data_IF_482057783410
#
_entry.id   IF_482057783410
#
_cell.length_a   1.000
_cell.length_b   1.000
_cell.length_c   1.000
_cell.angle_alpha   90.00
_cell.angle_beta   90.00
_cell.angle_gamma   90.00
#
_symmetry.space_group_name_H-M   'P 1'
#
loop_
_entity.id
_entity.type
_entity.pdbx_description
1 polymer ?
#
# COMPACT_ATOMS: atom_id res chain seq x y z
N UNK A 1 7.56 64.92 -45.74
CA UNK A 1 7.36 63.33 -45.64
C UNK A 1 7.38 63.25 -43.60
N UNK A 2 6.30 63.50 -43.32
CA UNK A 2 6.39 63.17 -41.66
C UNK A 2 6.11 61.38 -41.45
N UNK A 3 7.67 60.85 -40.90
CA UNK A 3 7.20 59.46 -40.93
C UNK A 3 6.32 59.06 -39.68
N UNK A 4 5.61 58.79 -39.85
CA UNK A 4 4.56 57.88 -38.28
C UNK A 4 5.20 56.85 -37.96
N UNK A 5 5.83 57.18 -37.31
CA UNK A 5 6.52 55.63 -36.28
C UNK A 5 5.27 55.38 -35.42
N UNK A 6 4.57 54.19 -36.11
CA UNK A 6 3.43 53.38 -35.44
C UNK A 6 4.48 52.56 -33.69
N UNK A 7 3.40 53.20 -32.82
CA UNK A 7 3.53 53.09 -31.12
C UNK A 7 2.96 51.50 -30.89
N UNK A 8 3.96 50.65 -31.95
CA UNK A 8 3.47 48.95 -31.32
C UNK A 8 3.93 48.68 -30.05
N UNK A 9 5.10 49.08 -29.37
CA UNK A 9 5.75 48.72 -28.05
C UNK A 9 4.69 48.50 -27.02
N UNK A 10 3.71 49.37 -26.96
CA UNK A 10 2.47 48.60 -25.70
C UNK A 10 1.83 47.57 -25.76
N UNK A 11 1.59 47.07 -26.81
CA UNK A 11 0.34 45.90 -26.63
C UNK A 11 1.46 44.57 -26.96
N UNK A 12 2.46 44.72 -26.94
CA UNK A 12 3.44 43.64 -27.54
C UNK A 12 3.67 43.34 -25.49
N UNK A 13 4.13 44.52 -24.99
CA UNK A 13 4.41 43.96 -23.79
C UNK A 13 3.39 44.20 -22.43
N UNK A 14 2.22 44.34 -22.80
CA UNK A 14 0.34 43.73 -22.06
C UNK A 14 0.32 42.00 -22.72
N UNK A 15 0.56 42.15 -24.03
CA UNK A 15 0.51 40.27 -24.76
C UNK A 15 1.44 39.55 -23.62
N UNK A 16 2.47 39.73 -23.69
CA UNK A 16 3.56 39.24 -22.54
C UNK A 16 3.22 39.26 -21.25
N UNK A 17 2.68 39.88 -20.74
CA UNK A 17 2.55 39.66 -19.37
C UNK A 17 0.97 38.78 -18.92
N UNK A 18 -0.20 39.06 -19.92
CA UNK A 18 -1.11 38.70 -20.20
C UNK A 18 -1.19 36.76 -20.16
N UNK A 19 0.20 36.26 -21.31
CA UNK A 19 0.31 35.10 -21.65
C UNK A 19 1.56 34.58 -20.23
N UNK A 20 2.12 35.25 -19.79
CA UNK A 20 2.76 34.44 -18.17
C UNK A 20 1.93 34.41 -17.29
N UNK A 21 0.82 35.38 -16.83
CA UNK A 21 -0.07 34.98 -15.83
C UNK A 21 -0.88 33.62 -16.39
N UNK A 22 -1.42 33.37 -17.39
CA UNK A 22 -2.25 32.20 -18.20
C UNK A 22 -1.22 31.24 -17.64
N UNK A 23 0.19 31.61 -18.23
CA UNK A 23 1.45 30.06 -18.35
C UNK A 23 0.96 29.54 -16.79
N UNK A 24 0.94 30.90 -15.85
CA UNK A 24 1.14 30.51 -14.22
C UNK A 24 0.12 30.21 -13.52
N UNK A 25 -0.92 30.12 -13.89
CA UNK A 25 -2.37 30.05 -14.00
C UNK A 25 -2.59 28.54 -14.08
N UNK A 26 -2.10 27.99 -15.50
CA UNK A 26 -2.22 26.45 -15.69
C UNK A 26 -1.07 25.80 -14.94
N UNK A 27 -0.06 26.36 -14.77
CA UNK A 27 1.12 25.48 -14.11
C UNK A 27 0.65 25.28 -12.78
N UNK A 28 0.59 26.11 -12.16
CA UNK A 28 -0.57 25.85 -10.92
C UNK A 28 -1.34 24.91 -10.59
N UNK A 29 -2.72 24.43 -11.69
CA UNK A 29 -3.44 23.94 -11.55
C UNK A 29 -2.83 22.58 -11.96
N UNK A 30 -2.07 22.37 -13.29
CA UNK A 30 -1.71 21.37 -13.58
C UNK A 30 -0.64 20.52 -12.15
N UNK A 31 0.08 20.91 -11.24
CA UNK A 31 1.26 21.14 -10.10
C UNK A 31 0.03 20.39 -8.94
N UNK A 32 -1.21 20.64 -8.98
CA UNK A 32 -2.04 20.45 -7.92
C UNK A 32 -3.01 19.30 -8.22
N UNK A 33 -3.48 19.26 -9.34
CA UNK A 33 -3.58 17.82 -9.63
C UNK A 33 -2.77 16.82 -9.76
N UNK A 34 -1.96 16.87 -10.25
CA UNK A 34 -0.66 16.17 -10.44
C UNK A 34 0.13 15.38 -9.42
N UNK A 35 -0.12 15.97 -8.10
CA UNK A 35 0.22 15.70 -6.46
C UNK A 35 -1.05 14.70 -5.92
N UNK A 36 -2.12 14.66 -6.67
CA UNK A 36 -3.29 13.93 -6.05
C UNK A 36 -3.07 12.52 -7.48
N UNK A 37 -2.87 12.74 -8.54
CA UNK A 37 -3.04 11.56 -9.07
C UNK A 37 -1.45 10.57 -8.72
N UNK A 38 -0.64 11.01 -8.17
CA UNK A 38 1.31 10.44 -7.70
C UNK A 38 0.44 10.01 -6.77
N UNK A 39 -0.29 10.65 -5.27
CA UNK A 39 -0.62 10.19 -4.13
C UNK A 39 -1.33 8.73 -4.44
N UNK A 40 -2.52 8.76 -5.32
CA UNK A 40 -3.42 7.53 -5.70
C UNK A 40 -2.85 6.76 -6.01
N UNK A 41 -1.68 6.72 -7.26
CA UNK A 41 -1.19 5.60 -7.43
C UNK A 41 0.33 4.93 -6.93
N UNK A 42 0.54 5.72 -5.86
CA UNK A 42 1.43 4.61 -4.91
C UNK A 42 0.66 3.68 -3.65
N UNK A 43 -0.67 4.44 -3.45
CA UNK A 43 -1.65 3.43 -3.10
C UNK A 43 -2.07 2.63 -3.85
N UNK A 44 -2.43 2.54 -5.02
CA UNK A 44 -2.75 1.38 -5.90
C UNK A 44 -1.65 0.54 -5.83
N UNK A 45 -0.31 0.79 -6.16
CA UNK A 45 0.57 0.09 -6.20
C UNK A 45 0.73 -0.43 -4.63
N UNK A 46 0.83 0.31 -3.63
CA UNK A 46 1.22 -0.56 -2.10
C UNK A 46 -0.13 -1.45 -2.39
N UNK A 47 -1.73 -1.03 -2.03
CA UNK A 47 -2.95 -2.11 -1.95
C UNK A 47 -2.33 -3.51 -3.33
N UNK A 48 -1.57 -3.47 -4.51
CA UNK A 48 -1.68 -4.37 -5.54
C UNK A 48 -0.28 -5.08 -4.36
N UNK A 49 0.84 -4.61 -4.25
CA UNK A 49 1.81 -5.53 -3.66
C UNK A 49 0.97 -6.07 -2.50
N UNK A 50 0.22 -5.51 -1.30
CA UNK A 50 -0.22 -6.19 -0.50
C UNK A 50 -1.30 -7.05 -1.00
N UNK A 51 -1.81 -7.54 -2.10
CA UNK A 51 -2.78 -8.36 -2.23
C UNK A 51 -2.15 -9.18 -3.35
N UNK A 52 -0.79 -9.20 -3.51
CA UNK A 52 0.08 -10.36 -3.90
C UNK A 52 0.90 -11.12 -3.01
N UNK A 53 1.10 -10.12 -1.53
CA UNK A 53 1.81 -11.01 -0.41
C UNK A 53 0.31 -11.86 -0.03
N UNK A 54 -0.67 -11.13 -0.05
CA UNK A 54 -1.79 -12.05 0.56
C UNK A 54 -2.21 -13.32 -0.26
N UNK A 55 -2.35 -13.43 -1.70
CA UNK A 55 -2.45 -14.15 -2.41
C UNK A 55 -1.53 -15.38 -2.16
N UNK A 56 -0.33 -15.31 -2.28
CA UNK A 56 0.98 -15.56 -1.95
C UNK A 56 1.04 -16.57 -0.81
N UNK A 57 0.78 -16.01 0.01
CA UNK A 57 0.88 -15.99 1.90
C UNK A 57 -0.30 -17.15 1.92
N UNK A 58 -1.39 -16.86 1.33
CA UNK A 58 -3.06 -17.88 1.74
C UNK A 58 -2.39 -19.21 0.82
N UNK A 59 -1.83 -19.20 -0.40
CA UNK A 59 -1.26 -20.42 -0.86
C UNK A 59 -0.17 -21.01 0.22
N UNK A 60 0.63 -20.44 0.10
CA UNK A 60 1.96 -21.34 1.38
C UNK A 60 1.18 -21.51 2.59
N UNK A 61 0.10 -20.86 3.13
CA UNK A 61 -0.75 -21.76 4.07
C UNK A 61 -1.25 -22.92 4.04
N UNK A 62 -2.12 -23.00 2.46
CA UNK A 62 -3.13 -24.15 2.48
C UNK A 62 -2.04 -25.51 2.41
N UNK A 63 -0.80 -24.80 1.50
CA UNK A 63 0.27 -25.92 1.25
C UNK A 63 0.91 -26.72 2.71
N UNK A 64 1.02 -25.80 3.54
CA UNK A 64 1.53 -26.09 4.64
C UNK A 64 0.55 -26.63 5.50
N UNK A 65 -0.84 -26.16 5.86
CA UNK A 65 -1.77 -26.97 6.41
C UNK A 65 -2.24 -28.51 5.98
N UNK A 66 -1.70 -28.44 4.85
CA UNK A 66 -2.23 -30.04 4.02
C UNK A 66 -0.76 -30.61 3.89
N UNK A 67 0.72 -30.37 4.03
CA UNK A 67 1.95 -30.69 4.63
C UNK A 67 1.94 -31.67 6.16
N UNK A 68 0.96 -30.36 7.35
CA UNK A 68 1.47 -30.47 8.52
C UNK A 68 0.16 -31.40 9.13
N UNK A 69 -1.08 -32.03 8.20
CA UNK A 69 -1.62 -32.33 8.60
C UNK A 69 -1.56 -33.68 9.50
N UNK A 70 -1.01 -34.51 9.83
CA UNK A 70 -0.54 -35.43 10.21
C UNK A 70 0.27 -35.37 11.53
N UNK A 71 0.99 -33.90 12.12
CA UNK A 71 1.79 -33.77 13.51
C UNK A 71 1.36 -33.52 14.27
N UNK A 72 1.82 -34.18 15.05
CA UNK A 72 0.79 -34.33 16.61
C UNK A 72 0.66 -32.76 16.81
N UNK A 73 2.03 -31.95 17.35
CA UNK A 73 1.99 -30.74 17.37
C UNK A 73 2.35 -29.76 15.72
N UNK A 74 1.22 -29.53 15.54
CA UNK A 74 0.99 -28.27 14.39
C UNK A 74 1.21 -26.79 14.71
N UNK A 75 1.25 -26.25 15.42
CA UNK A 75 1.67 -24.94 15.84
C UNK A 75 3.26 -25.19 15.64
N UNK A 76 3.86 -26.20 16.05
CA UNK A 76 5.55 -25.99 15.96
C UNK A 76 5.49 -26.50 14.48
N UNK A 77 5.22 -27.40 13.88
CA UNK A 77 5.45 -27.61 12.57
C UNK A 77 4.83 -26.41 11.67
N UNK A 78 3.83 -25.47 12.10
CA UNK A 78 3.70 -24.70 11.23
C UNK A 78 4.42 -23.44 10.94
N UNK A 79 4.96 -23.37 12.43
CA UNK A 79 5.97 -22.09 12.36
C UNK A 79 7.57 -22.09 12.10
N UNK A 80 7.75 -23.84 11.99
CA UNK A 80 9.09 -24.29 11.34
C UNK A 80 8.69 -23.85 9.35
N UNK A 81 7.55 -24.51 9.37
CA UNK A 81 7.49 -24.56 7.43
C UNK A 81 7.42 -22.94 7.10
N UNK A 82 6.65 -22.27 8.09
CA UNK A 82 6.48 -20.75 7.23
C UNK A 82 8.05 -19.84 7.39
N UNK A 83 9.12 -20.70 8.42
CA UNK A 83 10.15 -19.82 8.50
C UNK A 83 10.83 -20.79 7.76
N UNK A 84 10.94 -21.73 6.98
CA UNK A 84 11.97 -22.27 5.69
C UNK A 84 11.60 -21.73 4.22
N UNK A 85 10.05 -21.25 4.51
CA UNK A 85 9.72 -20.22 3.36
C UNK A 85 10.27 -18.71 3.52
N UNK A 86 10.63 -17.97 4.51
CA UNK A 86 11.25 -16.94 4.98
C UNK A 86 9.97 -15.56 5.20
N UNK A 87 9.56 -16.54 6.10
CA UNK A 87 8.33 -16.42 6.89
C UNK A 87 8.86 -15.95 8.52
N UNK A 88 9.20 -14.95 9.01
CA UNK A 88 9.64 -14.71 10.97
C UNK A 88 8.45 -14.46 11.68
N UNK A 89 8.42 -15.35 12.52
CA UNK A 89 7.47 -15.09 13.93
C UNK A 89 7.59 -14.12 14.02
N UNK A 90 6.68 -12.69 14.15
CA UNK A 90 6.80 -11.73 14.80
C UNK A 90 5.19 -11.06 15.67
N UNK A 91 4.46 -11.72 15.83
CA UNK A 91 3.43 -11.55 16.62
C UNK A 91 4.60 -11.57 17.70
N UNK A 92 4.77 -10.38 18.44
CA UNK A 92 5.06 -9.65 19.35
C UNK A 92 5.25 -8.15 19.25
N UNK A 93 5.64 -7.76 17.64
CA UNK A 93 5.93 -6.92 17.11
C UNK A 93 4.67 -5.92 16.74
N UNK A 94 3.54 -6.60 16.73
CA UNK A 94 2.29 -6.08 16.13
C UNK A 94 1.88 -5.05 17.26
N UNK A 95 1.85 -3.22 16.50
CA UNK A 95 1.22 -2.58 17.51
C UNK A 95 -0.68 -2.51 17.79
N UNK A 96 -1.47 -1.83 18.99
CA UNK A 96 -2.46 -1.63 18.61
C UNK A 96 -2.99 -0.96 17.75
N UNK A 97 -2.68 0.14 16.86
CA UNK A 97 -3.11 0.37 15.71
C UNK A 97 -2.92 -0.24 14.92
N UNK A 98 -2.14 -1.08 14.53
CA UNK A 98 -2.32 -2.27 13.07
C UNK A 98 -2.96 -2.74 13.79
N UNK A 99 -3.83 -3.46 14.91
CA UNK A 99 -4.72 -4.22 15.31
C UNK A 99 -5.84 -3.93 15.11
N UNK A 100 -6.27 -2.65 15.40
CA UNK A 100 -7.67 -1.93 15.28
C UNK A 100 -8.17 -1.82 14.33
N UNK A 101 -7.24 -1.90 13.14
CA UNK A 101 -7.66 -1.75 11.31
C UNK A 101 -8.02 -3.09 10.76
N UNK A 102 -7.51 -4.76 11.62
CA UNK A 102 -7.90 -5.69 10.97
C UNK A 102 -9.56 -6.23 11.74
N UNK A 103 -9.73 -7.25 11.57
CA UNK A 103 -11.18 -7.46 11.69
C UNK A 103 -11.14 -8.11 13.11
N UNK A 104 -12.18 -8.28 14.09
CA UNK A 104 -12.28 -8.91 15.21
C UNK A 104 -12.34 -10.44 14.79
N UNK A 105 -12.53 -10.98 13.93
CA UNK A 105 -12.08 -12.46 13.51
C UNK A 105 -10.74 -12.77 14.06
N UNK A 106 -9.91 -11.79 13.19
CA UNK A 106 -8.14 -12.44 13.17
C UNK A 106 -7.96 -11.78 14.62
N UNK A 107 -7.98 -10.42 14.90
CA UNK A 107 -7.47 -9.63 16.10
C UNK A 107 -7.84 -10.89 17.37
N UNK A 108 -8.66 -11.15 17.92
CA UNK A 108 -8.68 -11.92 18.85
C UNK A 108 -8.22 -13.49 19.34
N UNK A 109 -7.56 -13.88 17.90
CA UNK A 109 -6.64 -14.91 18.10
C UNK A 109 -5.82 -15.11 16.96
N UNK A 110 -4.37 -14.50 17.11
CA UNK A 110 -3.78 -14.24 15.94
C UNK A 110 -2.31 -14.66 16.39
N UNK A 111 -1.59 -14.90 15.30
CA UNK A 111 -0.19 -15.08 14.49
C UNK A 111 -0.01 -14.43 13.51
N UNK A 112 1.46 -13.62 13.88
CA UNK A 112 1.65 -12.75 12.81
C UNK A 112 3.30 -13.04 12.13
N UNK A 113 3.52 -12.78 11.18
CA UNK A 113 4.85 -13.18 10.23
C UNK A 113 5.16 -11.93 9.31
N UNK A 114 7.15 -11.65 9.65
CA UNK A 114 7.40 -10.77 8.85
C UNK A 114 7.71 -11.32 7.23
N UNK A 115 7.85 -10.75 6.41
CA UNK A 115 8.06 -11.30 5.28
C UNK A 115 9.89 -10.98 4.66
N UNK A 116 10.41 -11.99 4.83
CA UNK A 116 12.15 -11.73 4.73
C UNK A 116 12.16 -11.59 2.88
N UNK A 117 13.45 -11.37 2.65
CA UNK A 117 13.91 -10.88 1.63
C UNK A 117 13.53 -11.80 0.20
N UNK A 118 14.18 -13.54 0.85
CA UNK A 118 13.98 -14.52 -0.86
C UNK A 118 12.28 -14.54 -0.49
N UNK A 119 11.50 -14.63 0.48
CA UNK A 119 10.03 -15.02 0.25
C UNK A 119 9.72 -13.87 -0.52
N UNK A 120 9.78 -12.14 -0.31
CA UNK A 120 9.43 -11.28 -1.26
C UNK A 120 9.67 -11.74 -2.84
N UNK A 121 10.98 -11.89 -2.96
CA UNK A 121 11.84 -12.62 -4.47
C UNK A 121 10.94 -13.79 -4.94
N UNK A 122 10.61 -14.65 -3.95
CA UNK A 122 9.93 -15.90 -4.63
C UNK A 122 8.74 -15.70 -4.88
N UNK A 123 7.98 -14.33 -4.24
CA UNK A 123 6.49 -13.49 -4.85
C UNK A 123 6.40 -13.08 -5.79
N UNK A 124 7.64 -12.83 -6.24
CA UNK A 124 7.84 -11.88 -7.60
C UNK A 124 8.04 -10.44 -6.95
N UNK A 125 8.17 -9.91 -5.78
CA UNK A 125 8.26 -8.48 -5.21
C UNK A 125 9.19 -8.25 -4.87
N UNK A 126 10.64 -8.48 -5.39
CA UNK A 126 12.14 -8.53 -4.72
C UNK A 126 12.90 -7.06 -4.82
N UNK A 127 12.28 -6.32 -5.31
CA UNK A 127 12.01 -4.87 -5.36
C UNK A 127 11.86 -4.15 -3.86
N UNK A 128 10.53 -4.60 -3.29
CA UNK A 128 10.08 -4.55 -1.62
C UNK A 128 11.26 -4.68 -0.66
N UNK A 129 11.12 -4.21 0.07
CA UNK A 129 12.23 -3.99 1.42
C UNK A 129 11.39 -4.77 2.18
N UNK A 130 12.55 -6.00 3.04
CA UNK A 130 12.14 -6.70 4.13
C UNK A 130 11.51 -6.10 5.43
N UNK A 131 11.11 -6.39 6.03
CA UNK A 131 10.67 -6.62 7.55
C UNK A 131 9.38 -5.36 7.17
N UNK A 132 8.64 -4.74 5.88
CA UNK A 132 8.08 -3.76 6.14
C UNK A 132 6.48 -4.53 5.73
N UNK A 133 6.95 -5.55 5.67
CA UNK A 133 4.86 -5.97 5.89
C UNK A 133 4.87 -7.10 6.51
N UNK A 134 4.13 -7.19 7.46
CA UNK A 134 3.67 -8.39 8.48
C UNK A 134 2.06 -9.19 7.44
N UNK A 135 2.46 -10.66 7.97
CA UNK A 135 1.10 -11.20 7.54
C UNK A 135 0.62 -11.48 8.87
N UNK A 136 -0.53 -11.48 8.96
CA UNK A 136 -1.61 -11.78 10.23
C UNK A 136 -2.39 -12.72 9.74
N UNK A 137 -2.60 -13.88 10.58
CA UNK A 137 -3.66 -14.84 10.18
C UNK A 137 -4.26 -15.19 11.54
N UNK A 138 -5.67 -15.45 11.62
CA UNK A 138 -5.96 -16.43 12.56
C UNK A 138 -5.67 -17.68 12.81
N UNK A 139 -5.26 -17.70 14.41
CA UNK A 139 -4.26 -18.77 14.91
C UNK A 139 -5.61 -20.11 14.66
N UNK A 140 -6.71 -20.26 14.59
CA UNK A 140 -7.66 -21.44 14.56
C UNK A 140 -7.60 -21.65 13.08
N UNK A 141 -8.16 -20.55 12.50
CA UNK A 141 -8.21 -20.85 11.02
C UNK A 141 -7.43 -20.02 10.02
N UNK A 142 -6.41 -19.98 9.47
CA UNK A 142 -5.21 -19.79 8.41
C UNK A 142 -5.76 -19.22 7.39
N UNK A 143 -7.39 -19.51 6.86
CA UNK A 143 -7.52 -18.99 5.57
C UNK A 143 -8.17 -16.98 6.27
N UNK A 144 -8.48 -17.12 7.00
CA UNK A 144 -8.79 -15.72 7.78
C UNK A 144 -7.44 -14.86 8.03
N UNK A 145 -6.82 -14.14 7.04
CA UNK A 145 -5.61 -13.21 6.76
C UNK A 145 -5.83 -11.77 6.68
N UNK A 146 -4.87 -10.82 6.98
CA UNK A 146 -4.92 -9.83 6.35
C UNK A 146 -3.23 -9.53 6.55
N UNK A 147 -3.14 -8.49 5.51
CA UNK A 147 -1.45 -7.80 5.45
C UNK A 147 -1.49 -6.39 6.21
N UNK A 148 -0.23 -5.91 6.66
CA UNK A 148 -0.16 -5.23 7.38
C UNK A 148 1.22 -4.74 6.43
N UNK A 149 0.88 -3.34 6.59
CA UNK A 149 2.16 -2.09 6.24
C UNK A 149 2.62 -1.88 7.06
N UNK A 150 3.70 -1.78 7.61
CA UNK A 150 3.95 -1.45 8.96
C UNK A 150 4.90 -0.21 9.49
N UNK A 151 4.95 0.46 7.86
CA UNK A 151 5.44 2.07 8.24
C UNK A 151 3.69 3.09 8.26
N UNK A 152 2.54 2.47 7.71
CA UNK A 152 1.27 2.88 7.52
C UNK A 152 1.65 3.74 6.33
N UNK A 153 -0.02 4.21 5.47
CA UNK A 153 -0.32 4.41 4.17
C UNK A 153 -0.85 5.81 4.62
N UNK A 154 -0.68 7.35 4.49
CA UNK A 154 -1.39 8.23 4.74
C UNK A 154 -2.02 8.41 3.21
N UNK A 155 -3.79 8.21 3.55
CA UNK A 155 -4.44 8.29 2.58
C UNK A 155 -5.46 9.51 3.01
N UNK A 156 -6.07 10.45 2.46
CA UNK A 156 -6.67 11.44 3.12
C UNK A 156 -6.70 11.93 4.47
N UNK A 157 -5.67 12.34 4.81
CA UNK A 157 -5.40 12.97 6.18
C UNK A 157 -5.50 11.55 7.49
N UNK A 158 -5.75 10.56 6.91
CA UNK A 158 -5.81 9.16 7.97
C UNK A 158 -4.43 8.32 7.56
N UNK A 159 -4.41 7.16 8.22
CA UNK A 159 -3.13 6.27 8.14
C UNK A 159 -3.71 4.61 8.62
N UNK A 160 -3.37 4.13 7.33
CA UNK A 160 -3.99 2.90 6.88
C UNK A 160 -2.38 1.92 7.24
N UNK A 161 -3.04 1.14 7.65
CA UNK A 161 -1.80 0.22 8.05
C UNK A 161 -2.17 -1.64 7.62
N UNK A 162 -3.70 -1.83 7.45
CA UNK A 162 -3.81 -2.97 6.95
C UNK A 162 -4.39 -2.76 5.26
N UNK A 163 -4.34 -4.06 4.70
CA UNK A 163 -5.13 -4.20 3.42
C UNK A 163 -6.57 -3.73 3.30
N UNK A 164 -7.21 -4.54 4.38
CA UNK A 164 -8.67 -4.56 4.25
C UNK A 164 -9.20 -3.06 4.76
N UNK A 165 -8.60 -2.19 5.86
CA UNK A 165 -9.01 -0.88 5.73
C UNK A 165 -8.54 0.26 4.58
N UNK A 166 -7.33 -0.09 4.22
CA UNK A 166 -7.00 0.42 3.08
C UNK A 166 -7.88 0.07 1.48
N UNK A 167 -7.94 -0.91 1.72
CA UNK A 167 -9.07 -1.16 0.24
C UNK A 167 -10.56 -0.45 0.87
N UNK A 168 -11.01 -0.71 1.62
CA UNK A 168 -12.45 0.11 2.22
C UNK A 168 -12.36 1.24 1.67
N UNK A 169 -11.46 2.13 1.98
CA UNK A 169 -10.73 3.79 2.25
C UNK A 169 -10.78 4.04 1.07
N UNK A 170 -10.32 3.35 -0.20
CA UNK A 170 -9.87 3.62 -1.39
C UNK A 170 -11.40 3.36 -2.26
N UNK A 171 -12.76 2.38 -1.71
CA UNK A 171 -13.88 2.43 -2.39
C UNK A 171 -14.51 3.04 -1.95
N UNK A 172 -14.76 3.36 -0.84
CA UNK A 172 -15.68 4.30 -0.16
C UNK A 172 -15.84 5.79 -1.13
N UNK A 173 -14.95 5.75 -1.66
CA UNK A 173 -14.41 7.25 -2.44
C UNK A 173 -15.36 7.31 -3.83
N UNK A 174 -15.25 6.01 -4.76
CA UNK A 174 -15.92 5.39 -5.65
C UNK A 174 -17.43 6.23 -5.76
N UNK A 175 -17.92 5.69 -4.43
CA UNK A 175 -19.28 5.55 -4.24
C UNK A 175 -20.10 7.10 -4.35
N UNK A 176 -19.64 7.94 -4.23
CA UNK A 176 -19.48 9.67 -3.35
C UNK A 176 -19.43 10.46 -5.48
N UNK A 177 -19.89 9.31 -6.43
CA UNK A 177 -19.30 10.23 -7.54
C UNK A 177 -20.84 9.10 -8.27
#
# INVERSE_FOLDING_TARGET
MKNCIQKNSGITLIALTITIIIMMILASISIYEGKGIIRRSKMQTLETNMLTIQAKSKSYAEEIEAKIWTESDKSSARNDEFSNRGFDNATSTVTTEQLNQISDEIKNSYVAYTVNKDALKNMGLGELKEGEYLIIFNENDYNLMDVIYINGAEYNENIYYSLSSLQEAIENKWKIF
#
